data_IF_150872519530
#
_entry.id   IF_150872519530
#
_cell.length_a   1.000
_cell.length_b   1.000
_cell.length_c   1.000
_cell.angle_alpha   90.00
_cell.angle_beta   90.00
_cell.angle_gamma   90.00
#
_symmetry.space_group_name_H-M   'P 1'
#
loop_
_entity.id
_entity.type
_entity.pdbx_description
1 polymer ?
#
# COMPACT_ATOMS: atom_id res chain seq x y z
N UNK A 1 -19.79 -9.64 5.95
CA UNK A 1 -18.93 -9.11 5.64
C UNK A 1 -17.73 -8.31 6.19
N UNK A 2 -16.68 -9.02 5.91
CA UNK A 2 -15.45 -8.16 6.95
C UNK A 2 -14.90 -7.12 6.45
N UNK A 3 -15.00 -6.39 7.47
CA UNK A 3 -14.55 -4.34 6.78
C UNK A 3 -13.52 -4.68 6.01
N UNK A 4 -13.35 -3.70 5.37
CA UNK A 4 -12.21 -3.04 4.50
C UNK A 4 -11.30 -2.32 5.57
N UNK A 5 -9.99 -3.18 5.11
CA UNK A 5 -9.30 -1.92 6.15
C UNK A 5 -8.11 -1.47 6.00
N UNK A 6 -8.20 0.03 6.03
CA UNK A 6 -7.20 0.61 5.31
C UNK A 6 -5.91 0.85 6.38
N UNK A 7 -4.73 0.69 6.17
CA UNK A 7 -3.91 0.37 7.51
C UNK A 7 -3.30 1.73 7.11
N UNK A 8 -2.83 2.40 8.64
CA UNK A 8 -1.90 3.40 8.41
C UNK A 8 -0.12 2.94 7.92
N UNK A 9 0.03 3.98 7.79
CA UNK A 9 1.24 4.36 6.97
C UNK A 9 2.55 4.69 7.28
N UNK A 10 3.33 4.47 8.10
CA UNK A 10 4.35 5.07 9.18
C UNK A 10 5.73 5.28 8.79
N UNK A 11 6.32 6.23 8.92
CA UNK A 11 7.94 6.07 8.63
C UNK A 11 8.77 6.42 10.19
N UNK A 12 9.31 5.58 10.73
CA UNK A 12 9.69 6.29 12.18
C UNK A 12 8.34 5.90 12.65
N UNK A 13 8.06 6.71 14.03
CA UNK A 13 6.90 7.06 14.54
C UNK A 13 5.70 8.08 14.11
N UNK A 14 5.87 8.24 12.84
CA UNK A 14 4.98 8.94 12.57
C UNK A 14 3.97 8.64 11.58
N UNK A 15 2.96 8.97 11.28
CA UNK A 15 2.06 8.73 10.70
C UNK A 15 1.86 9.84 9.29
N UNK A 16 2.18 8.65 8.65
CA UNK A 16 2.73 9.63 7.19
C UNK A 16 1.46 9.93 5.95
N UNK A 17 0.30 8.80 6.00
CA UNK A 17 -0.59 8.11 5.11
C UNK A 17 -1.32 7.39 5.42
N UNK A 18 -2.23 6.54 4.54
CA UNK A 18 -3.23 5.52 4.76
C UNK A 18 -3.24 4.83 3.38
N UNK A 19 -3.02 3.54 3.73
CA UNK A 19 -3.12 2.57 2.87
C UNK A 19 -3.80 1.00 2.44
N UNK A 20 -4.78 1.69 1.28
CA UNK A 20 -6.16 0.59 1.40
C UNK A 20 -5.32 -0.48 0.34
N UNK A 21 -5.24 -1.56 0.82
CA UNK A 21 -4.77 -3.04 0.38
C UNK A 21 -5.39 -4.14 0.66
N UNK A 22 -5.61 -5.09 -0.02
CA UNK A 22 -6.50 -6.28 0.26
C UNK A 22 -5.52 -7.75 -0.33
N UNK A 23 -5.21 -8.96 0.25
CA UNK A 23 -4.53 -9.88 -0.41
C UNK A 23 -5.47 -10.69 -0.84
N UNK A 24 -5.42 -11.12 -2.52
CA UNK A 24 -6.43 -11.60 -3.23
C UNK A 24 -5.81 -12.95 -3.48
N UNK A 25 -5.79 -13.94 -2.47
CA UNK A 25 -5.52 -14.85 -2.61
C UNK A 25 -5.91 -15.85 -3.68
N UNK A 26 -7.11 -15.85 -4.61
CA UNK A 26 -7.56 -16.37 -5.63
C UNK A 26 -6.62 -16.13 -6.72
N UNK A 27 -6.02 -14.54 -6.94
CA UNK A 27 -5.69 -14.07 -7.87
C UNK A 27 -3.46 -14.30 -7.74
N UNK A 28 -3.62 -14.32 -6.88
CA UNK A 28 -2.44 -15.08 -5.86
C UNK A 28 -1.52 -13.09 -5.44
N UNK A 29 -2.27 -12.39 -5.70
CA UNK A 29 -1.81 -10.66 -5.22
C UNK A 29 -2.18 -10.18 -4.48
N UNK A 30 -1.33 -8.83 -3.88
CA UNK A 30 -1.38 -8.02 -2.91
C UNK A 30 -2.38 -6.87 -3.71
N UNK A 31 -3.54 -6.22 -3.75
CA UNK A 31 -4.28 -5.39 -4.33
C UNK A 31 -4.31 -3.86 -3.37
N UNK A 32 -3.32 -3.18 -3.76
CA UNK A 32 -3.63 -1.86 -3.43
C UNK A 32 -4.47 -0.88 -4.66
N UNK A 33 -5.32 -0.61 -3.80
CA UNK A 33 -6.11 0.25 -4.21
C UNK A 33 -6.28 1.71 -3.82
N UNK A 34 -5.68 2.16 -3.03
CA UNK A 34 -5.56 3.80 -2.64
C UNK A 34 -4.56 3.78 -1.49
N UNK A 35 -3.61 5.20 -2.26
CA UNK A 35 -3.01 5.37 -1.20
C UNK A 35 -3.08 7.10 -0.80
N UNK A 36 -2.98 7.44 0.46
CA UNK A 36 -3.45 8.88 0.66
C UNK A 36 -2.34 9.32 1.84
N UNK A 37 -1.42 10.08 1.18
CA UNK A 37 -0.32 11.06 1.92
C UNK A 37 -1.06 12.08 2.86
N UNK A 38 -0.58 12.38 3.99
CA UNK A 38 -0.94 13.38 4.42
C UNK A 38 -0.37 14.86 3.95
N UNK A 39 -1.05 15.72 4.54
CA UNK A 39 -0.99 16.93 3.88
C UNK A 39 0.88 17.22 3.78
N UNK A 40 1.25 18.05 2.82
CA UNK A 40 2.46 18.22 2.90
C UNK A 40 3.31 17.17 3.15
N UNK A 41 2.96 15.67 2.64
CA UNK A 41 4.16 14.65 2.25
C UNK A 41 3.92 14.29 1.42
N UNK A 42 5.34 14.21 0.41
CA UNK A 42 5.43 13.78 -1.05
C UNK A 42 5.54 12.43 -1.62
N UNK A 43 4.98 12.09 -2.64
CA UNK A 43 5.30 10.62 -3.34
C UNK A 43 6.71 10.70 -3.66
N UNK A 44 7.74 11.12 -3.33
CA UNK A 44 8.95 11.25 -3.89
C UNK A 44 9.34 9.70 -4.17
N UNK A 45 10.53 9.40 -5.30
CA UNK A 45 10.78 8.27 -5.62
C UNK A 45 11.34 6.83 -5.08
N UNK A 46 11.93 8.39 -4.07
CA UNK A 46 12.89 6.73 -2.76
C UNK A 46 11.78 6.60 -1.50
N UNK A 47 10.62 7.47 -1.62
CA UNK A 47 9.71 7.02 -0.73
C UNK A 47 8.95 5.90 -1.02
N UNK A 48 8.47 5.94 -2.71
CA UNK A 48 7.30 5.21 -3.63
C UNK A 48 8.74 3.52 -3.41
N UNK A 49 9.86 3.26 -3.60
CA UNK A 49 10.39 2.55 -3.70
C UNK A 49 10.37 1.70 -2.50
N UNK A 50 10.72 2.46 -1.42
CA UNK A 50 10.48 1.56 -0.06
C UNK A 50 9.28 1.35 0.15
N UNK A 51 7.69 2.07 -0.03
CA UNK A 51 6.37 1.18 -0.12
C UNK A 51 6.49 0.32 -1.31
N UNK A 52 6.88 0.10 -1.72
CA UNK A 52 6.63 -1.32 -2.95
C UNK A 52 7.87 -2.20 -2.46
N UNK A 53 8.62 -2.26 -1.78
CA UNK A 53 9.76 -2.99 -1.33
C UNK A 53 8.50 -3.78 0.36
N UNK A 54 8.09 -2.74 0.79
CA UNK A 54 7.61 -3.35 2.36
C UNK A 54 6.37 -3.97 2.04
N UNK A 55 5.49 -3.56 0.50
CA UNK A 55 4.37 -4.28 0.37
C UNK A 55 4.68 -5.50 -0.06
N UNK A 56 5.59 -5.98 -1.39
CA UNK A 56 6.47 -7.17 -1.73
C UNK A 56 6.59 -8.17 -0.05
N UNK A 57 6.95 -7.61 0.47
CA UNK A 57 7.32 -8.40 1.95
C UNK A 57 6.24 -8.60 2.22
N UNK A 58 4.88 -8.08 2.64
CA UNK A 58 3.41 -7.86 3.06
C UNK A 58 3.02 -8.96 2.19
N UNK A 59 3.10 -9.10 0.73
CA UNK A 59 2.72 -9.77 -0.32
C UNK A 59 3.42 -11.40 0.19
N UNK A 60 4.26 -11.51 0.75
CA UNK A 60 4.62 -13.03 1.03
C UNK A 60 4.39 -13.31 2.41
N UNK A 61 4.23 -12.64 3.40
CA UNK A 61 3.67 -12.78 4.64
C UNK A 61 2.15 -13.14 4.95
N UNK A 62 1.37 -12.11 3.68
CA UNK A 62 0.01 -12.61 3.66
C UNK A 62 -0.15 -13.82 3.23
N UNK A 63 0.60 -14.63 2.29
CA UNK A 63 0.76 -15.96 1.23
C UNK A 63 0.02 -15.29 -0.35
N UNK A 64 0.54 -14.29 -0.69
CA UNK A 64 0.43 -14.04 -1.73
C UNK A 64 2.03 -13.53 -3.11
N UNK A 65 2.30 -13.24 -3.96
CA UNK A 65 2.81 -13.64 -5.00
C UNK A 65 3.45 -11.89 -5.58
N UNK A 66 2.48 -11.24 -5.42
CA UNK A 66 3.17 -10.29 -6.39
C UNK A 66 1.99 -8.65 -5.48
N UNK A 67 2.40 -8.05 -5.96
CA UNK A 67 2.06 -6.35 -5.33
C UNK A 67 1.02 -6.24 -6.74
N UNK A 68 0.03 -5.97 -6.92
CA UNK A 68 -1.13 -5.40 -8.31
C UNK A 68 -1.78 -3.77 -7.66
N UNK A 69 -1.04 -2.69 -8.49
CA UNK A 69 -1.34 -1.69 -8.08
C UNK A 69 -2.95 -1.31 -9.50
N UNK A 70 -3.92 -1.04 -8.58
CA UNK A 70 -4.69 -0.82 -9.23
C UNK A 70 -4.76 0.52 -9.89
N UNK A 71 -5.79 0.71 -11.05
CA UNK A 71 -6.06 1.82 -11.73
C UNK A 71 -6.48 3.19 -10.45
N UNK A 72 -6.26 4.11 -9.99
CA UNK A 72 -6.38 5.22 -9.42
C UNK A 72 -5.96 5.33 -7.93
N UNK A 73 -4.96 4.09 -7.78
CA UNK A 73 -4.62 3.76 -6.62
C UNK A 73 -3.38 5.11 -5.69
N UNK A 74 -3.03 5.92 -6.63
CA UNK A 74 -2.62 7.29 -6.14
C UNK A 74 -3.04 8.43 -6.62
N UNK A 75 -3.21 9.00 -6.24
CA UNK A 75 -3.89 10.50 -6.84
C UNK A 75 -1.97 10.97 -7.06
N UNK A 76 -2.05 11.46 -8.56
CA UNK A 76 -0.98 12.34 -9.09
C UNK A 76 -1.39 13.60 -8.52
N UNK A 77 -0.68 13.97 -7.48
CA UNK A 77 -0.21 15.35 -7.08
C UNK A 77 -0.05 16.41 -8.19
#
# INVERSE_FOLDING_TARGET
QYGYYVFPLLEGDRVIGRIDMKADRKRGTLDVRRLWLEPGVRASAGRLEKLDAELVRLAKFTGVESVNYLEGWREDG
#
